data_IF_266824469513
#
_entry.id   IF_266824469513
#
_cell.length_a   1.000
_cell.length_b   1.000
_cell.length_c   1.000
_cell.angle_alpha   90.00
_cell.angle_beta   90.00
_cell.angle_gamma   90.00
#
_symmetry.space_group_name_H-M   'P 1'
#
loop_
_entity.id
_entity.type
_entity.pdbx_description
1 polymer ?
#
# COMPACT_ATOMS: atom_id res chain seq x y z
N UNK A 1 3.59 5.29 -35.87
CA UNK A 1 3.25 5.24 -34.75
C UNK A 1 3.48 4.82 -34.38
N UNK A 2 3.58 4.52 -34.06
CA UNK A 2 3.78 4.38 -33.80
C UNK A 2 3.93 3.85 -33.06
N UNK A 3 3.51 4.36 -32.22
CA UNK A 3 3.52 3.92 -31.89
C UNK A 3 3.82 3.94 -30.43
N UNK A 4 3.66 3.29 -30.14
CA UNK A 4 3.18 2.51 -29.57
C UNK A 4 4.09 3.03 -27.93
N UNK A 5 3.03 3.68 -27.41
CA UNK A 5 3.70 3.83 -26.00
C UNK A 5 3.49 2.77 -25.14
N UNK A 6 2.25 2.16 -26.03
CA UNK A 6 2.83 0.29 -24.87
C UNK A 6 3.50 -0.56 -25.85
N UNK A 7 4.10 -1.01 -25.61
CA UNK A 7 4.57 -2.12 -26.31
C UNK A 7 3.78 -3.25 -25.99
N UNK A 8 3.77 -3.69 -27.76
CA UNK A 8 2.85 -5.10 -27.70
C UNK A 8 3.48 -5.99 -27.54
N UNK A 9 4.10 -6.06 -26.48
CA UNK A 9 5.35 -7.50 -26.08
C UNK A 9 4.46 -7.90 -24.65
N UNK A 10 4.36 -8.82 -24.43
CA UNK A 10 4.28 -9.23 -23.31
C UNK A 10 5.49 -9.42 -22.17
N UNK A 11 6.54 -9.41 -23.23
CA UNK A 11 7.85 -9.08 -22.38
C UNK A 11 8.29 -7.63 -21.29
N UNK A 12 7.52 -6.83 -21.71
CA UNK A 12 7.64 -5.58 -21.45
C UNK A 12 6.73 -5.53 -19.83
N UNK A 13 6.04 -5.49 -19.49
CA UNK A 13 4.73 -6.10 -19.04
C UNK A 13 5.17 -7.27 -17.93
N UNK A 14 5.90 -8.39 -17.75
CA UNK A 14 6.20 -9.30 -17.54
C UNK A 14 7.68 -8.69 -16.45
N UNK A 15 8.84 -7.96 -17.54
CA UNK A 15 9.47 -7.29 -16.81
C UNK A 15 9.17 -6.04 -15.60
N UNK A 16 8.21 -5.33 -15.96
CA UNK A 16 7.80 -4.92 -14.70
C UNK A 16 7.50 -5.32 -14.24
N UNK A 17 6.25 -6.37 -13.76
CA UNK A 17 5.41 -7.22 -13.07
C UNK A 17 6.98 -7.94 -12.02
N UNK A 18 7.89 -8.35 -12.53
CA UNK A 18 8.69 -8.80 -12.12
C UNK A 18 9.81 -7.73 -10.92
N UNK A 19 9.94 -6.24 -11.86
CA UNK A 19 10.69 -5.62 -11.48
C UNK A 19 9.48 -4.60 -10.23
N UNK A 20 8.31 -4.97 -10.10
CA UNK A 20 7.59 -4.37 -8.82
C UNK A 20 7.29 -5.05 -7.78
N UNK A 21 7.45 -6.70 -8.28
CA UNK A 21 8.00 -8.20 -7.03
C UNK A 21 9.19 -7.51 -6.36
N UNK A 22 10.47 -7.43 -7.36
CA UNK A 22 11.41 -7.73 -6.89
C UNK A 22 11.34 -6.06 -5.35
N UNK A 23 11.07 -5.07 -6.12
CA UNK A 23 11.47 -3.88 -5.39
C UNK A 23 10.41 -4.03 -3.88
N UNK A 24 9.13 -4.55 -4.23
CA UNK A 24 8.47 -4.54 -2.86
C UNK A 24 9.00 -5.75 -1.95
N UNK A 25 9.72 -6.83 -2.69
CA UNK A 25 10.35 -7.70 -1.77
C UNK A 25 11.45 -6.89 -0.95
N UNK A 26 12.46 -6.52 -1.82
CA UNK A 26 13.23 -5.93 -1.68
C UNK A 26 13.77 -4.32 -0.73
N UNK A 27 12.92 -3.41 -0.95
CA UNK A 27 12.42 -2.52 -0.40
C UNK A 27 11.24 -2.11 0.21
N UNK A 28 11.45 -3.10 1.34
CA UNK A 28 11.33 -2.38 2.61
C UNK A 28 10.17 -2.93 3.46
N UNK A 29 9.74 -3.59 3.39
CA UNK A 29 8.71 -4.27 4.25
C UNK A 29 9.02 -4.17 5.35
N UNK A 30 10.40 -3.88 6.01
CA UNK A 30 10.35 -4.13 6.95
C UNK A 30 10.59 -2.42 6.91
N UNK A 31 10.81 -1.50 5.97
CA UNK A 31 11.59 -0.37 6.53
C UNK A 31 9.50 0.46 6.57
N UNK A 32 8.65 0.09 5.84
CA UNK A 32 6.93 0.29 6.09
C UNK A 32 7.08 -0.33 7.73
N UNK A 33 7.20 -1.32 7.72
CA UNK A 33 6.65 -2.11 9.38
C UNK A 33 7.27 -0.72 10.39
N UNK A 34 8.74 -0.45 10.56
CA UNK A 34 8.78 0.30 11.11
C UNK A 34 8.15 1.71 11.06
N UNK A 35 8.32 2.26 9.85
CA UNK A 35 7.42 3.52 9.61
C UNK A 35 6.28 3.37 10.17
N UNK A 36 5.71 2.35 10.20
CA UNK A 36 4.65 2.34 10.94
C UNK A 36 4.51 2.34 12.05
N UNK A 37 4.96 1.36 12.63
CA UNK A 37 5.54 1.48 14.13
C UNK A 37 5.56 2.85 15.03
N UNK A 38 6.03 3.85 14.30
CA UNK A 38 6.66 5.43 14.88
C UNK A 38 4.96 6.09 14.73
N UNK A 39 4.21 5.58 13.66
CA UNK A 39 3.26 6.19 13.39
C UNK A 39 1.95 5.93 14.46
N UNK A 40 2.28 5.06 14.52
CA UNK A 40 1.27 3.81 15.43
C UNK A 40 1.33 4.53 16.94
N UNK A 41 2.43 4.51 17.35
CA UNK A 41 2.92 5.16 19.10
C UNK A 41 1.85 6.65 18.73
N UNK A 42 2.13 6.88 18.01
CA UNK A 42 1.05 8.63 18.09
C UNK A 42 -0.46 8.29 17.93
N UNK A 43 -0.54 7.49 17.59
CA UNK A 43 -2.33 7.36 17.25
C UNK A 43 -3.41 5.94 18.22
N UNK A 44 -2.05 5.34 18.88
CA UNK A 44 -2.90 4.10 19.20
C UNK A 44 -3.85 4.48 20.69
N UNK A 45 -3.62 5.68 21.09
CA UNK A 45 -4.68 6.11 22.10
C UNK A 45 -5.47 6.97 21.75
N UNK A 46 -5.51 7.37 20.66
CA UNK A 46 -6.20 9.07 19.89
C UNK A 46 -7.73 8.40 19.66
N UNK A 47 -8.44 8.16 20.11
CA UNK A 47 -10.10 7.97 19.09
C UNK A 47 -10.06 8.63 17.73
N UNK A 48 -9.71 9.75 17.52
CA UNK A 48 -9.64 10.53 17.02
C UNK A 48 -9.16 9.02 15.01
N UNK A 49 -8.10 8.59 15.79
CA UNK A 49 -8.12 7.34 14.99
C UNK A 49 -7.98 6.12 15.14
N UNK A 50 -9.31 5.74 16.04
CA UNK A 50 -9.75 4.41 15.63
C UNK A 50 -9.77 3.78 14.31
N UNK A 51 -10.75 4.75 13.23
CA UNK A 51 -10.97 4.17 12.32
C UNK A 51 -9.60 3.63 11.12
N UNK A 52 -8.30 4.79 11.50
CA UNK A 52 -7.18 4.34 10.96
C UNK A 52 -6.60 2.86 11.26
N UNK A 53 -6.57 2.63 12.86
CA UNK A 53 -6.33 1.36 13.19
C UNK A 53 -7.09 0.17 12.78
N UNK A 54 -8.54 0.54 12.67
CA UNK A 54 -9.28 -0.47 11.96
C UNK A 54 -8.85 -0.96 10.68
N UNK A 55 -8.62 -0.08 9.79
CA UNK A 55 -8.69 -0.01 8.25
C UNK A 55 -7.55 -0.66 8.07
N UNK A 56 -6.36 -0.43 9.31
CA UNK A 56 -5.46 -1.17 8.87
C UNK A 56 -5.52 -2.51 9.61
N UNK A 57 -5.87 -3.22 10.06
CA UNK A 57 -5.98 -4.32 10.55
C UNK A 57 -6.92 -4.98 9.80
N UNK A 58 -8.24 -4.21 9.24
CA UNK A 58 -8.61 -4.91 8.28
C UNK A 58 -8.33 -5.33 6.54
N UNK A 59 -7.20 -4.17 6.57
CA UNK A 59 -6.36 -4.52 5.13
C UNK A 59 -5.13 -5.22 4.85
N UNK A 60 -4.81 -5.19 5.87
CA UNK A 60 -3.59 -6.58 6.63
C UNK A 60 -4.10 -7.66 6.41
N UNK A 61 -5.32 -7.94 6.55
CA UNK A 61 -6.20 -9.56 6.73
C UNK A 61 -6.87 -9.58 5.65
N UNK A 62 -7.14 -8.95 4.66
CA UNK A 62 -7.25 -9.02 3.73
C UNK A 62 -6.73 -10.18 2.16
N UNK A 63 -7.14 -10.86 1.17
CA UNK A 63 -6.88 -11.14 0.71
C UNK A 63 -7.04 -10.72 -0.65
N UNK A 64 -6.14 -10.14 -0.88
CA UNK A 64 -5.91 -9.27 -2.26
C UNK A 64 -5.44 -10.24 -3.48
N UNK A 65 -6.43 -9.86 -4.62
CA UNK A 65 -6.77 -10.47 -5.36
C UNK A 65 -5.69 -9.75 -6.79
N UNK A 66 -4.11 -10.30 -6.75
CA UNK A 66 -3.58 -9.07 -7.47
C UNK A 66 -2.67 -10.57 -8.31
N UNK A 67 -2.58 -10.28 -9.29
CA UNK A 67 -1.35 -11.47 -10.39
C UNK A 67 -0.26 -11.17 -9.41
N UNK A 68 0.17 -12.00 -9.34
CA UNK A 68 2.14 -12.45 -8.38
C UNK A 68 2.18 -12.13 -7.47
N UNK A 69 1.09 -11.48 -6.81
CA UNK A 69 1.56 -10.94 -5.29
C UNK A 69 0.81 -11.32 -4.45
N UNK A 70 1.22 -12.23 -3.60
CA UNK A 70 0.69 -12.62 -2.06
C UNK A 70 -0.47 -11.71 -1.50
N UNK A 71 -1.20 -11.84 -1.00
CA UNK A 71 -2.12 -10.49 -0.25
C UNK A 71 -0.82 -9.85 0.91
N UNK A 72 -0.20 -10.66 1.71
CA UNK A 72 0.92 -10.24 2.68
C UNK A 72 1.60 -9.28 2.24
N UNK A 73 2.09 -10.03 1.35
CA UNK A 73 3.11 -8.41 0.22
C UNK A 73 2.16 -7.27 -0.39
N UNK A 74 0.89 -7.06 -0.96
CA UNK A 74 0.55 -6.50 -1.41
C UNK A 74 0.06 -5.75 -0.74
N UNK A 75 -0.11 -5.88 0.47
CA UNK A 75 -1.08 -4.72 1.88
C UNK A 75 0.50 -3.46 1.75
N UNK A 76 1.33 -4.47 1.72
CA UNK A 76 2.33 -3.46 1.75
C UNK A 76 2.47 -1.99 0.71
N UNK A 77 1.51 -1.89 -0.51
CA UNK A 77 0.86 -1.04 -1.28
C UNK A 77 0.30 -0.10 -0.15
N UNK A 78 -0.57 -0.39 -0.11
CA UNK A 78 -1.70 0.66 0.78
C UNK A 78 -0.89 1.31 1.98
N UNK A 79 -0.42 0.37 2.48
CA UNK A 79 0.64 0.55 3.84
C UNK A 79 1.35 1.57 3.25
N UNK A 80 2.14 1.88 2.64
CA UNK A 80 3.38 2.47 2.07
C UNK A 80 2.59 4.09 1.80
N UNK A 81 1.29 3.99 1.04
CA UNK A 81 0.91 5.21 0.75
C UNK A 81 0.24 5.67 1.75
N UNK A 82 -0.09 5.51 2.79
CA UNK A 82 -0.55 5.84 3.78
C UNK A 82 0.94 6.60 4.88
N UNK A 83 1.58 5.78 4.95
CA UNK A 83 2.67 6.07 5.70
C UNK A 83 3.29 7.73 4.94
N UNK A 84 3.55 7.30 3.26
CA UNK A 84 3.60 8.86 2.39
C UNK A 84 2.77 10.00 2.86
N UNK A 85 1.80 10.03 3.06
CA UNK A 85 0.26 10.95 3.22
C UNK A 85 0.55 11.44 4.68
N UNK A 86 1.12 10.57 5.53
CA UNK A 86 1.56 11.24 6.53
C UNK A 86 3.08 12.31 6.50
N UNK A 87 3.97 12.29 6.12
CA UNK A 87 5.16 12.73 5.10
C UNK A 87 4.33 14.04 4.29
N UNK A 88 3.40 14.00 3.57
CA UNK A 88 2.80 15.48 2.79
C UNK A 88 2.46 16.16 3.50
N UNK A 89 1.48 15.36 4.41
CA UNK A 89 0.41 16.04 4.96
C UNK A 89 0.92 17.41 6.21
N UNK A 90 0.57 18.52 6.40
CA UNK A 90 1.22 19.21 7.47
C UNK A 90 1.12 18.86 8.83
N UNK A 91 -0.21 17.49 8.94
CA UNK A 91 -0.73 17.51 10.69
C UNK A 91 -0.92 16.36 10.35
N UNK A 92 -1.22 14.89 11.03
CA UNK A 92 -1.96 13.49 10.87
C UNK A 92 -3.11 14.06 10.68
N UNK A 93 -3.77 13.13 9.67
CA UNK A 93 -5.27 13.03 9.19
C UNK A 93 -5.80 11.89 9.04
N UNK A 94 -6.51 11.26 10.28
CA UNK A 94 -7.37 10.67 10.15
C UNK A 94 -8.35 10.12 9.03
N UNK A 95 -8.68 11.10 7.86
CA UNK A 95 -9.63 10.76 6.85
C UNK A 95 -8.71 10.10 5.69
N UNK A 96 -7.46 10.76 5.64
CA UNK A 96 -6.64 10.73 4.77
C UNK A 96 -5.57 9.21 5.27
N UNK A 97 -5.16 8.64 5.93
CA UNK A 97 -4.68 7.94 6.01
C UNK A 97 -5.84 6.52 6.12
N UNK A 98 -7.26 6.58 6.23
CA UNK A 98 -8.23 5.38 6.42
C UNK A 98 -8.19 5.17 4.77
N UNK A 99 -8.52 6.33 4.20
CA UNK A 99 -8.57 6.63 2.65
C UNK A 99 -7.36 5.81 2.08
N UNK A 100 -6.45 6.10 2.77
CA UNK A 100 -5.01 5.24 1.55
C UNK A 100 -5.12 3.96 1.76
N UNK A 101 -5.42 3.51 3.18
CA UNK A 101 -5.50 1.89 3.30
C UNK A 101 -6.52 1.50 2.67
N UNK A 102 -7.40 1.92 2.24
CA UNK A 102 -8.71 1.08 1.56
C UNK A 102 -8.27 1.77 0.41
N UNK A 103 -7.62 2.34 0.12
CA UNK A 103 -7.85 2.76 -2.02
C UNK A 103 -8.26 1.48 -2.43
N UNK A 104 -7.95 0.59 -2.46
CA UNK A 104 -7.57 -0.79 -3.30
C UNK A 104 -8.34 -1.63 -3.31
N UNK A 105 -9.30 -1.46 -2.21
CA UNK A 105 -9.94 -2.93 -1.86
C UNK A 105 -11.30 -3.41 -2.95
N UNK A 106 -11.52 -2.30 -3.66
CA UNK A 106 -12.56 -2.85 -4.72
C UNK A 106 -11.98 -2.85 -6.14
N UNK A 107 -10.93 -2.87 -6.27
CA UNK A 107 -10.14 -3.16 -7.37
C UNK A 107 -9.39 -4.52 -6.99
N UNK A 108 -8.95 -4.97 -6.09
CA UNK A 108 -8.23 -6.07 -6.21
C UNK A 108 -8.75 -7.13 -4.82
N UNK A 109 -10.06 -7.38 -4.58
CA UNK A 109 -10.47 -7.90 -3.81
C UNK A 109 -11.62 -8.42 -4.67
N UNK A 110 -12.27 -9.27 -4.04
CA UNK A 110 -13.52 -9.94 -4.89
C UNK A 110 -14.64 -9.76 -3.70
#
# INVERSE_FOLDING_TARGET
MKNNIFPNNVNFFNKEIKRRKNWLRNNNDKKADKDWKIIFQKIKKNKDFEKVRLAYNFSKNLKYNHPGLDSHIYFYHPLRVCILSTKIAPKLSSQLMTLCLLHNIFETTN
#
